data_IF_831909624849
#
_entry.id   IF_831909624849
#
_cell.length_a   1.000
_cell.length_b   1.000
_cell.length_c   1.000
_cell.angle_alpha   90.00
_cell.angle_beta   90.00
_cell.angle_gamma   90.00
#
_symmetry.space_group_name_H-M   'P 1'
#
loop_
_entity.id
_entity.type
_entity.pdbx_description
1 polymer ?
#
# COMPACT_ATOMS: atom_id res chain seq x y z
N UNK A 1 12.69 -14.07 -0.68
CA UNK A 1 12.56 -12.77 0.47
C UNK A 1 11.18 -12.72 0.55
N UNK A 2 10.67 -12.77 2.15
CA UNK A 2 9.11 -13.02 1.98
C UNK A 2 8.80 -11.48 1.46
N UNK A 3 7.22 -11.43 1.87
CA UNK A 3 7.19 -9.74 1.51
C UNK A 3 7.87 -8.83 2.74
N UNK A 4 6.92 -9.27 4.04
CA UNK A 4 7.33 -8.66 5.06
C UNK A 4 8.75 -8.31 5.07
N UNK A 5 9.80 -9.04 4.48
CA UNK A 5 11.42 -8.44 4.08
C UNK A 5 11.80 -7.61 3.31
N UNK A 6 10.98 -8.23 2.33
CA UNK A 6 11.15 -6.51 1.03
C UNK A 6 10.54 -5.40 1.62
N UNK A 7 9.36 -5.16 2.06
CA UNK A 7 8.99 -4.28 2.65
C UNK A 7 10.67 -3.53 3.60
N UNK A 8 10.71 -4.09 4.48
CA UNK A 8 11.75 -3.39 5.50
C UNK A 8 13.07 -3.84 5.21
N UNK A 9 13.53 -3.90 4.21
CA UNK A 9 15.03 -4.49 3.52
C UNK A 9 15.05 -3.21 2.15
N UNK A 10 13.85 -3.33 1.33
CA UNK A 10 14.37 -2.70 0.07
C UNK A 10 13.09 -1.48 0.00
N UNK A 11 11.94 -1.99 0.69
CA UNK A 11 10.58 -0.54 0.20
C UNK A 11 10.84 0.46 1.38
N UNK A 12 11.04 0.45 2.42
CA UNK A 12 10.95 1.29 3.24
C UNK A 12 12.19 2.19 3.15
N UNK A 13 13.40 1.42 3.08
CA UNK A 13 14.86 2.65 2.58
C UNK A 13 14.57 3.13 1.78
N UNK A 14 14.27 2.46 0.19
CA UNK A 14 13.63 3.83 -1.05
C UNK A 14 12.68 4.26 -0.88
N UNK A 15 11.68 4.53 -0.20
CA UNK A 15 10.73 5.32 0.39
C UNK A 15 11.52 6.50 1.04
N UNK A 16 12.48 6.30 2.20
CA UNK A 16 12.99 7.09 2.85
C UNK A 16 14.12 7.99 1.91
N UNK A 17 14.92 7.26 1.22
CA UNK A 17 15.98 8.04 0.36
C UNK A 17 14.75 8.75 -1.09
N UNK A 18 13.83 8.53 -1.34
CA UNK A 18 12.97 8.93 -2.28
C UNK A 18 12.19 10.50 -1.58
N UNK A 19 12.42 10.58 0.00
CA UNK A 19 11.86 11.95 1.02
C UNK A 19 10.65 11.72 1.47
N UNK A 20 10.25 10.29 1.39
CA UNK A 20 8.55 9.92 1.60
C UNK A 20 8.57 9.39 3.24
N UNK A 21 8.27 10.20 4.10
CA UNK A 21 8.55 10.33 5.71
C UNK A 21 9.42 11.23 6.35
N UNK A 22 10.25 12.00 5.37
CA UNK A 22 11.24 12.68 5.81
C UNK A 22 11.21 14.04 5.39
N UNK A 23 10.93 14.56 3.95
CA UNK A 23 10.60 15.58 3.89
C UNK A 23 9.51 16.08 4.70
N UNK A 24 9.10 17.59 5.14
CA UNK A 24 7.68 18.08 5.52
C UNK A 24 7.04 18.14 4.84
N UNK A 25 5.76 17.67 5.17
CA UNK A 25 4.62 17.44 4.77
C UNK A 25 4.44 16.37 4.08
N UNK A 26 5.51 15.41 3.78
CA UNK A 26 5.04 13.97 3.57
C UNK A 26 4.71 13.16 5.06
N UNK A 27 4.33 11.80 4.69
CA UNK A 27 3.67 10.94 5.55
C UNK A 27 3.75 9.40 4.48
N UNK A 28 3.92 8.36 5.67
CA UNK A 28 3.75 7.40 5.10
C UNK A 28 2.55 6.50 5.67
N UNK A 29 1.33 5.96 5.63
CA UNK A 29 0.60 5.46 5.97
C UNK A 29 0.63 3.73 5.63
N UNK A 30 1.08 3.17 6.55
CA UNK A 30 1.28 1.82 6.32
C UNK A 30 -0.17 0.75 6.66
N UNK A 31 0.02 -0.19 5.94
CA UNK A 31 -1.24 -0.97 6.20
C UNK A 31 -2.35 -0.68 6.45
N UNK A 32 -2.85 0.54 5.05
CA UNK A 32 -3.76 1.47 5.21
C UNK A 32 -4.84 0.44 4.63
N UNK A 33 -5.93 0.69 5.86
CA UNK A 33 -7.51 -0.12 5.37
C UNK A 33 -8.06 0.82 4.76
N UNK A 34 -8.35 0.54 3.52
CA UNK A 34 -8.91 1.45 1.71
C UNK A 34 -10.86 1.29 2.27
N UNK A 35 -11.06 -0.12 2.64
CA UNK A 35 -12.59 -0.01 3.33
C UNK A 35 -12.54 -0.99 4.58
N UNK A 36 -14.23 -1.17 4.75
CA UNK A 36 -14.12 -2.59 5.88
C UNK A 36 -15.22 -3.49 5.16
N UNK A 37 -14.63 -3.62 3.79
CA UNK A 37 -15.54 -5.10 2.99
C UNK A 37 -16.76 -4.40 2.63
N UNK A 38 -17.36 -5.28 1.63
CA UNK A 38 -18.99 -4.93 1.32
C UNK A 38 -19.73 -5.44 1.94
N UNK A 39 -20.82 -5.06 2.10
CA UNK A 39 -22.06 -6.12 3.28
C UNK A 39 -22.81 -6.85 1.76
N UNK A 40 -22.58 -7.89 2.47
CA UNK A 40 -23.20 -9.68 1.51
C UNK A 40 -24.76 -9.89 2.18
N UNK A 41 -25.13 -9.89 1.61
CA UNK A 41 -26.47 -11.20 1.77
C UNK A 41 -26.28 -11.91 3.09
N UNK A 42 -26.57 -12.34 4.23
CA UNK A 42 -26.85 -13.13 5.37
C UNK A 42 -25.69 -12.39 6.35
N UNK A 43 -25.65 -11.26 6.40
CA UNK A 43 -24.84 -10.20 7.43
C UNK A 43 -23.22 -10.07 7.24
N UNK A 44 -22.71 -11.03 6.51
CA UNK A 44 -21.17 -10.93 5.91
C UNK A 44 -20.78 -9.52 5.81
N UNK A 45 -19.00 -9.32 5.44
CA UNK A 45 -18.62 -8.94 4.70
C UNK A 45 -17.35 -9.59 3.77
N UNK A 46 -17.04 -9.00 2.79
CA UNK A 46 -16.28 -9.03 1.86
C UNK A 46 -14.83 -9.07 2.66
N UNK A 47 -13.98 -9.43 2.12
CA UNK A 47 -12.38 -9.32 2.82
C UNK A 47 -12.12 -7.70 2.46
N UNK A 48 -11.55 -6.93 3.59
CA UNK A 48 -11.17 -5.59 3.61
C UNK A 48 -10.56 -5.45 2.59
N UNK A 49 -10.24 -4.08 1.56
CA UNK A 49 -9.36 -3.65 0.77
C UNK A 49 -7.69 -2.96 1.63
N UNK A 50 -6.65 -3.74 1.70
CA UNK A 50 -5.69 -2.96 2.82
C UNK A 50 -4.25 -2.49 1.78
N UNK A 51 -3.67 -1.22 1.38
CA UNK A 51 -2.63 -1.51 0.74
C UNK A 51 -1.46 -1.49 1.90
N UNK A 52 -0.44 -1.61 1.12
CA UNK A 52 0.51 -2.06 1.73
C UNK A 52 1.24 -0.20 2.35
N UNK A 53 0.92 0.60 1.70
CA UNK A 53 1.37 1.90 1.41
C UNK A 53 0.66 2.99 0.99
N UNK A 54 0.15 4.19 1.50
CA UNK A 54 -0.89 5.50 1.11
C UNK A 54 0.88 6.49 0.97
N UNK A 55 0.67 6.86 0.38
CA UNK A 55 2.07 8.04 0.20
C UNK A 55 1.07 9.66 0.38
N UNK A 56 0.90 10.10 1.46
CA UNK A 56 0.19 11.55 1.35
C UNK A 56 1.15 13.11 1.48
N UNK A 57 1.00 13.67 0.90
CA UNK A 57 1.61 14.79 0.82
C UNK A 57 1.16 16.07 1.08
N UNK A 58 1.38 16.71 2.16
CA UNK A 58 0.40 17.72 2.30
C UNK A 58 -1.12 17.63 2.89
N UNK A 59 -1.60 16.74 3.47
CA UNK A 59 -2.75 16.28 3.56
C UNK A 59 -3.21 15.25 2.32
N UNK A 60 -3.07 15.44 1.44
CA UNK A 60 -3.29 14.70 -0.10
C UNK A 60 -2.69 13.60 -0.20
N UNK A 61 -3.52 12.44 -0.23
CA UNK A 61 -2.91 11.33 -0.76
C UNK A 61 -2.55 11.52 -2.80
N UNK A 62 -1.52 10.37 -2.57
CA UNK A 62 -0.85 10.66 -3.73
C UNK A 62 -0.83 9.72 -4.59
N UNK A 63 -0.59 8.13 -3.90
CA UNK A 63 0.02 6.84 -4.51
C UNK A 63 -0.24 6.14 -3.75
N UNK A 64 -0.45 4.80 -3.92
CA UNK A 64 -0.43 3.35 -3.03
C UNK A 64 0.44 3.10 -3.62
N UNK A 65 1.42 1.94 -3.10
CA UNK A 65 2.18 0.93 -3.26
C UNK A 65 1.96 -0.49 -2.38
N UNK A 66 2.06 -1.24 -3.28
CA UNK A 66 1.78 -2.69 -3.39
C UNK A 66 3.07 -3.38 -3.25
N UNK A 67 3.66 -4.11 -2.06
CA UNK A 67 4.54 -4.83 -2.16
C UNK A 67 4.34 -6.23 -2.68
N UNK A 68 5.09 -7.09 -2.96
CA UNK A 68 5.59 -8.46 -3.52
C UNK A 68 6.60 -9.11 -3.12
N UNK A 69 6.53 -10.38 -2.99
CA UNK A 69 8.16 -11.07 -2.49
C UNK A 69 9.22 -10.71 -3.73
N UNK A 70 10.22 -10.38 -3.42
CA UNK A 70 11.21 -10.29 -4.52
C UNK A 70 11.43 -11.17 -5.45
N UNK A 71 11.12 -12.32 -5.18
CA UNK A 71 11.10 -13.60 -6.60
C UNK A 71 9.85 -13.85 -6.73
N UNK A 72 9.25 -12.68 -7.32
CA UNK A 72 7.66 -12.80 -8.25
C UNK A 72 7.96 -11.92 -9.07
N UNK A 73 7.59 -11.77 -10.36
CA UNK A 73 7.25 -10.61 -11.74
C UNK A 73 6.30 -9.50 -10.54
N UNK A 74 6.80 -7.91 -11.02
CA UNK A 74 6.81 -7.15 -10.68
C UNK A 74 4.81 -6.86 -10.94
N UNK A 75 4.41 -7.21 -12.09
CA UNK A 75 3.10 -8.01 -13.21
C UNK A 75 1.99 -8.24 -11.78
N UNK A 76 2.69 -8.97 -11.06
CA UNK A 76 1.68 -9.31 -10.11
C UNK A 76 0.94 -8.51 -8.77
N UNK A 77 1.64 -7.20 -8.69
CA UNK A 77 1.23 -6.68 -7.81
C UNK A 77 0.25 -5.19 -8.73
N UNK A 78 0.21 -5.13 -9.86
CA UNK A 78 -0.42 -3.94 -11.12
C UNK A 78 -1.99 -3.91 -10.83
N UNK A 79 -2.59 -5.07 -11.04
CA UNK A 79 -3.62 -4.88 -11.18
C UNK A 79 -4.32 -4.50 -9.83
N UNK A 80 -3.80 -4.98 -8.41
CA UNK A 80 -4.32 -4.79 -7.04
C UNK A 80 -3.79 -3.15 -6.58
N UNK A 81 -2.59 -2.94 -7.12
CA UNK A 81 -2.40 -1.41 -7.16
C UNK A 81 -3.13 -0.51 -7.90
N UNK A 82 -3.59 -0.44 -9.24
CA UNK A 82 -4.63 0.13 -9.99
C UNK A 82 -6.01 0.01 -9.30
N UNK A 83 -6.84 -1.07 -8.78
CA UNK A 83 -7.58 -1.26 -7.57
C UNK A 83 -7.66 -0.39 -6.89
N UNK A 84 -6.28 0.15 -5.98
CA UNK A 84 -6.53 0.30 -4.43
C UNK A 84 -6.52 2.08 -5.10
N UNK A 85 -6.27 2.71 -6.78
CA UNK A 85 -5.93 4.11 -6.76
C UNK A 85 -7.04 4.28 -6.89
N UNK A 86 -8.18 3.41 -7.45
CA UNK A 86 -9.55 3.65 -7.94
C UNK A 86 -10.43 3.98 -6.97
N UNK A 87 -10.25 3.93 -5.45
CA UNK A 87 -10.86 3.61 -4.28
C UNK A 87 -10.56 5.01 -3.14
#
# INVERSE_FOLDING_TARGET
>A
MNEAETRAELIDPNLADAGWGVIEGSKILREYKINIGRIQTGGGRTKPLIADYILVYKGIKLAVVEAKSNDLEVSEGVAQAKLYADK
#
